data_IF_209806738611
#
_entry.id   IF_209806738611
#
_cell.length_a   1.000
_cell.length_b   1.000
_cell.length_c   1.000
_cell.angle_alpha   90.00
_cell.angle_beta   90.00
_cell.angle_gamma   90.00
#
_symmetry.space_group_name_H-M   'P 1'
#
loop_
_entity.id
_entity.type
_entity.pdbx_description
1 polymer ?
#
# COMPACT_ATOMS: atom_id res chain seq x y z
N UNK A 1 12.04 11.12 0.75
CA UNK A 1 12.11 9.60 1.84
C UNK A 1 12.32 8.51 1.12
N UNK A 2 13.32 7.75 1.99
CA UNK A 2 13.67 6.70 1.63
C UNK A 2 13.12 5.24 1.72
N UNK A 3 13.63 4.24 1.07
CA UNK A 3 13.16 3.38 1.11
C UNK A 3 12.19 2.66 2.55
N UNK A 4 13.25 2.98 3.56
CA UNK A 4 12.75 2.22 5.17
C UNK A 4 11.80 3.22 5.67
N UNK A 5 12.10 4.72 5.13
CA UNK A 5 11.18 6.08 6.01
C UNK A 5 9.67 5.41 5.26
N UNK A 6 9.89 5.15 3.67
CA UNK A 6 8.46 4.60 3.24
C UNK A 6 7.75 3.33 4.23
N UNK A 7 8.48 2.90 4.48
CA UNK A 7 7.97 1.18 4.90
C UNK A 7 7.74 1.10 6.32
N UNK A 8 8.13 2.52 7.32
CA UNK A 8 7.82 2.54 8.63
C UNK A 8 6.58 2.82 8.52
N UNK A 9 5.96 3.13 7.77
CA UNK A 9 3.99 3.47 7.88
C UNK A 9 3.62 1.96 7.53
N UNK A 10 2.47 1.46 8.65
CA UNK A 10 1.73 0.58 8.30
C UNK A 10 1.19 -0.08 6.96
N UNK A 11 0.16 1.06 6.67
CA UNK A 11 -0.26 0.41 5.70
C UNK A 11 0.62 0.42 4.83
N UNK A 12 1.17 1.28 4.37
CA UNK A 12 2.41 0.71 3.22
C UNK A 12 3.00 -0.44 3.04
N UNK A 13 3.28 -0.58 4.40
CA UNK A 13 4.47 -2.15 4.78
C UNK A 13 3.09 -3.08 4.14
N UNK A 14 1.80 -3.35 4.63
CA UNK A 14 1.11 -3.90 4.78
C UNK A 14 0.76 -4.39 2.89
N UNK A 15 0.57 -3.17 2.36
CA UNK A 15 0.73 -2.89 1.20
C UNK A 15 1.74 -3.62 -0.09
N UNK A 16 2.49 -3.70 0.71
CA UNK A 16 4.15 -4.16 0.22
C UNK A 16 4.33 -5.89 -0.06
N UNK A 17 3.81 -6.19 1.72
CA UNK A 17 3.41 -7.56 1.70
C UNK A 17 2.08 -8.44 1.35
N UNK A 18 1.38 -7.41 0.70
CA UNK A 18 -0.06 -7.88 -0.14
C UNK A 18 0.72 -7.91 -1.69
N UNK A 19 1.61 -7.28 -2.38
CA UNK A 19 1.97 -7.22 -3.72
C UNK A 19 3.15 -8.68 -4.00
N UNK A 20 4.15 -8.33 -2.68
CA UNK A 20 4.90 -9.78 -2.58
C UNK A 20 4.09 -11.21 -2.85
N UNK A 21 2.90 -11.42 -2.75
CA UNK A 21 1.98 -12.73 -2.67
C UNK A 21 1.92 -12.49 -4.34
N UNK A 22 1.94 -11.34 -5.17
CA UNK A 22 1.65 -11.74 -6.18
C UNK A 22 1.42 -10.05 -6.58
N UNK A 23 0.60 -9.84 -8.54
CA UNK A 23 0.53 -8.76 -8.86
C UNK A 23 -1.40 -8.65 -8.49
N UNK A 24 -1.52 -7.15 -7.79
CA UNK A 24 -2.83 -6.74 -7.71
C UNK A 24 -3.34 -5.82 -7.98
N UNK A 25 -4.57 -5.40 -8.39
CA UNK A 25 -5.44 -3.84 -8.61
C UNK A 25 -5.33 -3.11 -6.90
N UNK A 26 -5.25 -1.48 -7.43
CA UNK A 26 -5.52 -0.88 -6.48
C UNK A 26 -6.58 -1.09 -5.68
N UNK A 27 -7.86 -1.45 -6.54
CA UNK A 27 -9.13 -2.35 -6.11
C UNK A 27 -8.89 -3.40 -4.87
N UNK A 28 -8.58 -4.37 -5.46
CA UNK A 28 -8.04 -5.82 -5.30
C UNK A 28 -7.22 -5.20 -3.28
N UNK A 29 -5.85 -4.10 -3.51
CA UNK A 29 -5.46 -3.85 -2.41
C UNK A 29 -6.37 -3.20 -1.49
N UNK A 30 -6.91 -2.15 -2.05
CA UNK A 30 -8.26 -1.45 -0.70
C UNK A 30 -9.42 -1.66 -0.19
N UNK A 31 -9.87 -3.10 -0.92
CA UNK A 31 -10.30 -4.32 0.08
C UNK A 31 -9.92 -4.97 1.42
N UNK A 32 -8.54 -4.66 1.56
CA UNK A 32 -7.73 -5.27 2.87
C UNK A 32 -7.81 -4.23 3.35
N UNK A 33 -8.09 -3.08 3.72
CA UNK A 33 -8.23 -2.24 4.44
C UNK A 33 -9.50 -1.01 4.71
N UNK A 34 -9.97 -0.79 6.10
CA UNK A 34 -10.88 0.22 6.42
C UNK A 34 -10.93 1.40 6.16
N UNK A 35 -9.71 1.60 5.96
CA UNK A 35 -9.51 3.61 4.96
C UNK A 35 -9.79 3.36 3.50
N UNK A 36 -10.49 4.15 2.90
CA UNK A 36 -11.18 4.69 1.65
C UNK A 36 -10.06 4.34 0.81
N UNK A 37 -10.51 4.32 -0.36
CA UNK A 37 -9.53 3.87 -1.67
C UNK A 37 -9.05 5.39 -1.80
N UNK A 38 -9.23 6.39 -2.25
CA UNK A 38 -8.36 7.36 -1.72
C UNK A 38 -7.13 7.56 -1.13
N UNK A 39 -7.44 6.80 -0.01
CA UNK A 39 -6.03 6.38 0.76
C UNK A 39 -5.28 6.06 0.99
N UNK A 40 -5.58 4.60 0.12
CA UNK A 40 -4.54 3.80 -0.27
C UNK A 40 -4.13 4.02 -1.86
N UNK A 41 -4.53 4.41 -2.43
CA UNK A 41 -4.08 5.95 -3.90
C UNK A 41 -2.98 6.67 -3.07
N UNK A 42 -2.95 6.94 -2.00
CA UNK A 42 -2.20 8.05 -1.38
C UNK A 42 -1.23 7.25 -1.43
N UNK A 43 -1.28 6.07 -0.50
CA UNK A 43 -0.02 5.47 -0.16
C UNK A 43 0.67 4.80 -1.42
N UNK A 44 0.19 3.80 -2.06
CA UNK A 44 0.53 3.45 -3.78
C UNK A 44 1.28 4.67 -4.13
N UNK A 45 0.90 5.71 -4.31
CA UNK A 45 2.08 6.85 -5.08
C UNK A 45 3.37 7.11 -4.18
N UNK A 46 3.28 7.47 -2.92
CA UNK A 46 4.17 6.97 -2.17
C UNK A 46 5.04 5.94 -2.31
N UNK A 47 4.81 4.81 -2.32
CA UNK A 47 5.66 3.53 -2.66
C UNK A 47 6.27 3.20 -4.45
N UNK A 48 5.76 4.29 -5.10
CA UNK A 48 6.48 4.39 -6.25
C UNK A 48 8.02 5.06 -6.38
#
# INVERSE_FOLDING_TARGET
MNALEALAEPTRRRIVELLADGERSAGEIAAHFETSRPGVSRHLRVLR
#
